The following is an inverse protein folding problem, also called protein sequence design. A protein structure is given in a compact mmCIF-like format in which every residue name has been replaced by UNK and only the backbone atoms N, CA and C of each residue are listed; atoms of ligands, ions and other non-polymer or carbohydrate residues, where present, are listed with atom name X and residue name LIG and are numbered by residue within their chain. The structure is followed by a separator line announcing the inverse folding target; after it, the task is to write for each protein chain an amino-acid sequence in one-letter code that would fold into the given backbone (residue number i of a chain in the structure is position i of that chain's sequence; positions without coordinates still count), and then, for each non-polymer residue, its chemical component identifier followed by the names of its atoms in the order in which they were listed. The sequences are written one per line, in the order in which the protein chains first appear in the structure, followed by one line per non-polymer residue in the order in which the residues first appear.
data_IF_974572974791
#
_entry.id   IF_974572974791
#
_cell.length_a   1.000
_cell.length_b   1.000
_cell.length_c   1.000
_cell.angle_alpha   90.00
_cell.angle_beta   90.00
_cell.angle_gamma   90.00
#
_symmetry.space_group_name_H-M   'P 1'
#
loop_
_entity.id
_entity.type
_entity.pdbx_description
1 polymer ?
#
# COMPACT_ATOMS: atom_id res chain seq x y z
N UNK A 1 -15.36 -12.33 -16.06
CA UNK A 1 -14.38 -11.61 -15.49
C UNK A 1 -14.34 -12.56 -13.78
N UNK A 2 -13.23 -13.18 -13.56
CA UNK A 2 -13.06 -13.93 -12.31
C UNK A 2 -12.68 -13.08 -10.95
N UNK A 3 -13.01 -13.60 -9.79
CA UNK A 3 -11.88 -12.55 -8.83
C UNK A 3 -10.89 -12.40 -8.77
N UNK A 4 -10.41 -13.80 -9.09
CA UNK A 4 -8.88 -13.29 -9.54
C UNK A 4 -8.25 -11.90 -9.70
N UNK A 5 -8.92 -11.74 -11.31
CA UNK A 5 -8.84 -10.80 -12.08
C UNK A 5 -8.41 -9.44 -10.61
N UNK A 6 -9.34 -8.72 -9.89
CA UNK A 6 -9.77 -7.71 -9.52
C UNK A 6 -8.85 -8.28 -8.04
N UNK A 7 -8.30 -9.20 -7.33
CA UNK A 7 -7.70 -9.52 -6.43
C UNK A 7 -6.14 -8.88 -7.15
N UNK A 8 -5.32 -9.17 -8.35
CA UNK A 8 -4.41 -9.07 -9.27
C UNK A 8 -4.38 -7.59 -9.00
N UNK A 9 -4.93 -7.13 -9.94
CA UNK A 9 -5.68 -5.67 -9.65
C UNK A 9 -5.25 -4.66 -8.47
N UNK A 10 -5.97 -5.29 -7.31
CA UNK A 10 -5.75 -4.58 -5.98
C UNK A 10 -4.15 -4.80 -6.01
N UNK A 11 -3.30 -6.12 -5.91
CA UNK A 11 -1.69 -6.35 -6.21
C UNK A 11 -1.09 -5.35 -6.48
N UNK A 12 -1.79 -4.67 -7.84
CA UNK A 12 -0.86 -3.80 -9.15
C UNK A 12 -0.67 -2.62 -8.60
N UNK A 13 -2.11 -2.33 -7.80
CA UNK A 13 -2.53 -0.90 -7.43
C UNK A 13 -1.90 -0.32 -6.19
N UNK A 14 -2.06 -1.29 -4.72
CA UNK A 14 -1.51 -1.05 -4.02
C UNK A 14 0.40 -1.46 -3.92
N UNK A 15 0.57 -2.27 -4.81
CA UNK A 15 1.85 -2.49 -5.39
C UNK A 15 2.81 -1.20 -5.77
N UNK A 16 2.09 -0.50 -6.57
CA UNK A 16 2.76 1.09 -7.31
C UNK A 16 2.26 2.16 -6.39
N UNK A 17 1.28 1.98 -5.28
CA UNK A 17 1.05 3.45 -4.71
C UNK A 17 1.88 3.46 -3.63
N UNK A 18 2.99 2.96 -3.14
CA UNK A 18 4.07 3.77 -2.17
C UNK A 18 4.96 4.31 -2.89
N UNK A 19 5.07 3.57 -3.82
CA UNK A 19 6.22 4.22 -4.81
C UNK A 19 5.89 5.51 -5.33
N UNK A 20 4.18 5.60 -6.07
CA UNK A 20 3.91 7.34 -6.21
C UNK A 20 3.54 7.90 -5.02
N UNK A 21 3.53 7.44 -4.28
CA UNK A 21 2.73 8.14 -2.79
C UNK A 21 4.47 8.74 -2.64
N UNK A 22 5.42 8.26 -2.48
CA UNK A 22 6.45 8.46 -1.83
C UNK A 22 7.11 9.70 -2.50
N UNK A 23 7.19 9.57 -4.25
CA UNK A 23 7.50 10.53 -5.07
C UNK A 23 6.55 11.42 -5.31
N UNK A 24 5.45 11.88 -5.20
CA UNK A 24 4.25 12.71 -4.97
C UNK A 24 4.73 13.56 -3.99
N UNK A 25 4.72 12.82 -2.65
CA UNK A 25 5.24 13.63 -1.25
C UNK A 25 6.48 14.14 -1.78
N UNK A 26 7.55 13.89 -2.07
CA UNK A 26 8.64 14.44 -2.13
C UNK A 26 8.73 15.42 -3.47
N UNK A 27 7.67 15.62 -4.26
CA UNK A 27 7.54 17.09 -4.63
C UNK A 27 6.78 18.25 -4.16
N UNK A 28 6.22 18.05 -2.72
CA UNK A 28 5.87 18.65 -1.93
C UNK A 28 6.41 20.00 -1.73
N UNK A 29 6.14 21.27 -1.40
CA UNK A 29 7.51 21.73 -0.72
C UNK A 29 8.02 21.62 0.34
N UNK A 30 9.75 21.43 0.43
CA UNK A 30 10.69 21.16 1.29
C UNK A 30 11.41 22.24 1.72
N UNK A 31 11.66 22.18 3.40
CA UNK A 31 11.87 23.21 4.06
C UNK A 31 11.38 23.05 5.87
N UNK A 32 12.40 23.71 6.67
CA UNK A 32 12.44 23.47 8.48
C UNK A 32 10.94 23.22 8.41
N UNK A 33 10.34 24.25 8.26
CA UNK A 33 8.65 24.70 8.59
C UNK A 33 7.73 23.27 7.38
N UNK A 34 8.40 23.19 6.12
CA UNK A 34 7.62 22.52 5.00
C UNK A 34 7.14 21.05 5.26
N UNK A 35 8.43 20.41 5.51
CA UNK A 35 8.71 19.44 5.21
C UNK A 35 7.96 18.29 6.37
N UNK A 36 7.41 18.66 7.25
CA UNK A 36 6.85 18.07 8.31
C UNK A 36 5.14 17.89 7.79
N UNK A 37 4.74 18.88 6.88
CA UNK A 37 3.31 18.52 6.86
C UNK A 37 3.13 18.19 4.90
N UNK A 38 4.29 17.47 4.52
CA UNK A 38 4.27 17.03 2.76
C UNK A 38 3.86 15.64 2.81
N UNK A 39 3.99 15.09 3.76
CA UNK A 39 2.88 13.58 4.38
C UNK A 39 1.49 13.56 4.04
N UNK A 40 1.35 14.92 4.96
CA UNK A 40 0.03 15.24 4.92
C UNK A 40 -0.76 16.11 3.43
N UNK A 41 -0.08 16.82 2.54
CA UNK A 41 -0.39 17.38 1.91
C UNK A 41 -0.87 16.27 0.80
N UNK A 42 0.14 15.39 0.81
CA UNK A 42 0.36 14.22 -0.30
C UNK A 42 -1.41 13.04 0.17
N UNK A 43 -1.23 12.84 1.57
CA UNK A 43 -2.62 12.53 1.74
C UNK A 43 -3.91 13.47 1.47
N UNK A 44 -4.22 14.21 1.74
CA UNK A 44 -5.02 15.19 0.83
C UNK A 44 -6.07 15.08 -0.13
N UNK A 45 -4.63 14.90 -0.85
CA UNK A 45 -5.20 14.14 -2.54
C UNK A 45 -5.29 12.67 -2.64
N UNK A 46 -4.70 11.79 -2.07
CA UNK A 46 -5.49 10.79 -1.80
C UNK A 46 -7.00 10.69 -1.20
N UNK A 47 -7.28 10.83 -0.24
CA UNK A 47 -8.56 11.52 0.11
C UNK A 47 -9.51 12.20 -0.84
N UNK A 48 -9.09 12.90 -1.63
CA UNK A 48 -9.87 13.72 -2.44
C UNK A 48 -10.20 12.46 -4.02
N UNK A 49 -8.98 11.49 -4.16
CA UNK A 49 -9.00 10.83 -5.11
C UNK A 49 -10.26 9.86 -5.07
N UNK A 50 -10.19 9.24 -3.32
CA UNK A 50 -11.28 8.61 -2.49
C UNK A 50 -13.08 8.72 -2.78
N UNK A 51 -13.21 10.63 -2.78
CA UNK A 51 -13.84 10.88 -2.88
C UNK A 51 -14.32 10.84 -4.63
N UNK A 52 -13.54 10.94 -5.33
CA UNK A 52 -14.28 11.24 -6.76
C UNK A 52 -13.99 9.29 -6.99
N UNK A 53 -13.56 8.60 -6.84
CA UNK A 53 -13.86 6.99 -6.57
C UNK A 53 -15.35 6.47 -6.55
N UNK A 54 -15.62 7.54 -4.61
CA UNK A 54 -17.23 7.55 -4.02
C UNK A 54 -18.30 7.88 -5.37
N UNK A 55 -17.92 8.76 -6.07
CA UNK A 55 -18.79 9.51 -6.92
C UNK A 55 -18.86 8.05 -8.17
N UNK A 56 -17.92 7.84 -8.56
CA UNK A 56 -18.04 6.69 -10.14
C UNK A 56 -18.69 6.10 -9.13
N UNK A 57 -18.46 5.17 -8.09
CA UNK A 57 -18.97 4.71 -7.63
C UNK A 57 -20.56 4.17 -7.27
N UNK A 58 -21.33 5.65 -7.30
CA UNK A 58 -22.60 6.34 -7.10
C UNK A 58 -23.31 6.03 -8.39
N UNK A 59 -22.46 6.75 -9.76
CA UNK A 59 -23.03 6.69 -10.57
C UNK A 59 -23.33 5.63 -11.50
N UNK A 60 -21.77 4.41 -11.64
CA UNK A 60 -21.99 2.77 -11.51
C UNK A 60 -23.45 2.39 -11.03
N UNK A 61 -23.67 2.34 -9.92
CA UNK A 61 -24.81 1.86 -9.32
C UNK A 61 -26.23 1.94 -9.83
N UNK A 62 -26.75 3.86 -10.36
CA UNK A 62 -27.40 4.21 -10.85
C UNK A 62 -27.67 4.03 -12.25
N UNK A 63 -26.31 3.97 -13.22
CA UNK A 63 -26.37 3.11 -14.78
C UNK A 63 -26.86 1.65 -14.44
N UNK A 64 -26.70 1.13 -13.36
CA UNK A 64 -26.75 -0.45 -13.06
C UNK A 64 -28.48 -0.73 -12.74
N UNK A 65 -28.91 0.29 -12.55
CA UNK A 65 -30.22 0.18 -12.23
C UNK A 65 -30.78 0.00 -10.35
N UNK A 66 -29.54 0.02 -9.85
CA UNK A 66 -29.98 -0.09 -8.53
C UNK A 66 -30.97 0.10 -8.09
N UNK A 67 -31.77 -0.52 -6.72
CA UNK A 67 -32.47 0.44 -6.01
C UNK A 67 -32.56 0.93 -5.32
N UNK A 68 -31.19 1.12 -4.33
CA UNK A 68 -30.61 2.37 -3.50
C UNK A 68 -31.04 1.64 -2.36
N UNK A 69 -31.49 0.46 -2.49
CA UNK A 69 -31.70 0.11 -0.85
C UNK A 69 -30.31 -0.45 -0.05
N UNK A 70 -29.94 0.05 1.29
CA UNK A 70 -29.16 -0.15 1.87
C UNK A 70 -29.36 -0.74 3.48
N UNK A 71 -28.89 -1.38 4.07
CA UNK A 71 -28.90 -1.92 5.58
C UNK A 71 -27.86 -0.74 6.31
N UNK A 72 -28.43 -0.61 7.44
CA UNK A 72 -27.58 -0.18 8.56
C UNK A 72 -26.33 -0.88 8.61
N UNK A 73 -26.40 -2.24 9.35
CA UNK A 73 -24.93 -2.71 9.10
C UNK A 73 -23.99 -2.74 7.84
N UNK A 74 -25.00 -2.64 6.56
CA UNK A 74 -23.58 -2.71 5.57
C UNK A 74 -23.50 -1.84 5.43
N UNK A 75 -23.91 -0.02 5.58
CA UNK A 75 -23.21 1.29 5.58
C UNK A 75 -22.18 0.94 6.52
N UNK A 76 -22.59 0.21 7.72
CA UNK A 76 -20.94 0.71 9.16
C UNK A 76 -20.55 0.21 9.26
N UNK A 77 -20.42 -1.37 8.64
CA UNK A 77 -19.01 -2.12 8.38
C UNK A 77 -17.76 -1.55 6.59
N UNK A 78 -18.93 -1.05 5.95
CA UNK A 78 -18.23 -0.51 4.88
C UNK A 78 -17.75 1.12 5.34
N UNK A 79 -18.33 1.97 6.29
CA UNK A 79 -17.76 3.23 6.81
C UNK A 79 -16.45 2.85 7.56
N UNK A 80 -16.52 1.57 8.70
CA UNK A 80 -15.32 1.01 9.36
C UNK A 80 -14.36 0.32 8.08
N UNK A 81 -14.51 -0.11 7.37
CA UNK A 81 -13.47 -0.49 6.29
C UNK A 81 -12.63 0.35 5.28
N UNK A 82 -14.00 1.38 5.04
CA UNK A 82 -12.93 2.60 4.77
C UNK A 82 -12.35 3.80 5.58
N UNK A 83 -12.67 3.78 6.70
CA UNK A 83 -11.62 4.57 7.88
C UNK A 83 -10.61 3.88 8.09
N UNK A 84 -10.38 2.23 8.61
CA UNK A 84 -9.54 1.43 8.21
C UNK A 84 -7.96 1.89 6.77
N UNK A 85 -8.86 1.51 5.48
CA UNK A 85 -8.37 1.86 4.92
C UNK A 85 -7.42 3.37 4.09
N UNK A 86 -8.24 4.10 5.09
CA UNK A 86 -7.73 5.82 5.08
C UNK A 86 -6.58 5.67 5.87
N UNK A 87 -6.80 5.29 6.84
CA UNK A 87 -5.58 5.58 8.37
C UNK A 87 -4.61 4.48 7.87
N UNK A 88 -5.03 3.57 6.94
CA UNK A 88 -3.69 2.68 6.63
C UNK A 88 -2.76 3.82 5.42
N UNK A 89 -3.42 4.28 4.46
CA UNK A 89 -2.99 5.32 3.48
C UNK A 89 -2.03 6.30 4.41
N UNK A 90 -2.66 6.80 5.39
CA UNK A 90 -2.43 8.15 5.83
C UNK A 90 -0.83 7.55 7.10
N UNK A 91 -0.89 6.65 7.75
CA UNK A 91 0.29 6.00 8.37
C UNK A 91 1.29 5.53 7.43
N UNK A 92 0.77 4.77 6.02
CA UNK A 92 2.29 4.56 5.11
C UNK A 92 3.07 5.97 4.76
N UNK A 93 2.11 6.86 4.24
CA UNK A 93 2.50 8.21 3.84
C UNK A 93 3.72 8.75 5.15
N UNK A 94 3.14 8.51 6.10
CA UNK A 94 3.98 9.26 7.40
C UNK A 94 5.12 8.20 7.59
N UNK A 95 5.05 6.69 7.78
CA UNK A 95 6.16 5.82 7.71
C UNK A 95 7.39 5.94 5.97
N UNK A 96 6.88 6.72 5.37
CA UNK A 96 7.08 6.35 4.23
C UNK A 96 8.59 7.92 4.53
N UNK A 97 7.57 8.83 4.41
CA UNK A 97 8.15 10.30 5.59
C UNK A 97 9.43 9.88 6.32
N UNK A 98 9.12 9.37 7.53
CA UNK A 98 10.13 8.95 8.49
C UNK A 98 11.42 7.69 7.73
N UNK A 99 11.00 7.11 6.97
CA UNK A 99 12.17 6.18 6.20
C UNK A 99 12.85 7.26 5.23
N UNK A 100 12.44 8.01 4.85
CA UNK A 100 12.92 9.36 3.75
C UNK A 100 14.43 9.46 3.97
N UNK A 101 14.57 10.15 5.35
CA UNK A 101 15.84 10.32 5.81
C UNK A 101 17.14 9.63 5.80
N UNK A 102 16.40 8.31 6.21
CA UNK A 102 17.50 6.41 6.15
C UNK A 102 17.71 6.08 4.80
N UNK A 103 16.74 6.28 4.06
CA UNK A 103 17.05 5.43 3.28
C UNK A 103 16.82 6.11 1.37
N UNK A 104 16.26 7.51 1.67
CA UNK A 104 16.21 8.26 0.76
C UNK A 104 15.45 7.86 -0.57
N UNK A 105 15.59 7.43 -1.70
CA UNK A 105 14.56 7.30 -2.95
C UNK A 105 13.88 5.71 -2.58
N UNK A 106 14.81 5.11 -1.75
CA UNK A 106 14.66 3.57 -1.67
C UNK A 106 13.38 3.27 0.07
N UNK A 107 13.55 4.65 0.50
CA UNK A 107 11.94 4.37 1.75
C UNK A 107 10.97 3.48 1.19
N UNK A 108 10.28 3.74 0.48
CA UNK A 108 9.41 2.58 -0.31
C UNK A 108 9.76 1.24 -0.26
N UNK A 109 10.75 1.03 -0.93
CA UNK A 109 11.36 -0.50 -0.98
C UNK A 109 11.71 -0.82 0.55
N UNK A 110 12.10 -0.16 1.56
CA UNK A 110 12.45 -0.51 2.65
C UNK A 110 10.84 -0.72 3.66
N UNK A 111 10.11 0.44 3.33
CA UNK A 111 8.83 0.42 3.91
C UNK A 111 7.07 -0.84 3.28
N UNK A 112 7.38 -0.91 2.46
CA UNK A 112 5.86 -1.62 1.46
C UNK A 112 6.26 -3.20 1.74
N UNK A 113 7.40 -3.84 1.83
CA UNK A 113 7.54 -5.40 2.09
C UNK A 113 6.61 -5.59 3.47
N UNK A 114 7.16 -4.51 4.57
CA UNK A 114 6.69 -4.88 5.72
C UNK A 114 4.99 -5.03 5.55
N UNK A 115 4.70 -3.79 5.22
CA UNK A 115 3.23 -3.77 4.92
C UNK A 115 2.12 -5.13 4.44
N UNK A 116 2.81 -5.39 3.44
CA UNK A 116 2.46 -6.42 2.53
C UNK A 116 3.06 -7.82 2.77
N UNK A 117 3.70 -8.07 3.67
CA UNK A 117 3.61 -9.55 4.22
C UNK A 117 3.21 -9.05 5.94
N UNK A 118 3.19 -7.97 6.02
CA UNK A 118 2.26 -8.26 7.72
C UNK A 118 0.24 -8.20 7.40
N UNK A 119 0.41 -6.85 5.94
CA UNK A 119 -1.48 -7.42 6.16
C UNK A 119 -1.91 -8.79 6.63
N UNK A 120 -1.46 -9.65 5.29
CA UNK A 120 -1.96 -10.92 5.38
C UNK A 120 -1.85 -11.64 6.87
N UNK A 121 -0.87 -11.39 7.65
CA UNK A 121 -1.09 -12.08 9.20
C UNK A 121 -2.24 -11.38 10.05
N UNK A 122 -2.53 -10.05 9.49
CA UNK A 122 -3.25 -9.02 10.23
C UNK A 122 -4.82 -9.66 9.70
N UNK A 123 -4.64 -9.62 8.75
CA UNK A 123 -6.15 -10.38 8.13
C UNK A 123 -6.99 -11.31 8.41
N UNK A 124 -5.66 -12.63 8.58
CA UNK A 124 -5.80 -13.92 9.45
C UNK A 124 -6.24 -13.72 10.84
N UNK A 125 -5.70 -13.45 11.47
CA UNK A 125 -5.86 -12.74 12.83
C UNK A 125 -7.21 -12.31 13.17
N UNK A 126 -8.00 -11.50 12.09
CA UNK A 126 -8.64 -10.79 12.97
C UNK A 126 -10.08 -11.81 11.65
N UNK A 127 -9.79 -12.36 10.68
CA UNK A 127 -10.75 -13.58 10.17
C UNK A 127 -11.10 -14.50 11.36
N UNK A 128 -9.54 -14.99 12.32
CA UNK A 128 -10.11 -15.58 13.22
C UNK A 128 -10.87 -15.35 14.75
N UNK A 129 -10.53 -14.12 14.55
CA UNK A 129 -11.25 -13.38 15.88
C UNK A 129 -13.24 -13.11 15.62
N UNK A 130 -13.19 -13.01 13.86
CA UNK A 130 -14.52 -12.51 13.47
C UNK A 130 -15.04 -14.06 13.55
N UNK A 131 -14.46 -14.76 12.91
CA UNK A 131 -14.97 -16.35 12.23
C UNK A 131 -14.11 -17.07 13.47
N UNK A 132 -14.43 -17.10 14.64
CA UNK A 132 -13.71 -18.48 15.13
C UNK A 132 -13.53 -20.28 14.68
N UNK A 133 -12.24 -20.38 14.37
CA UNK A 133 -11.70 -21.51 14.01
C UNK A 133 -12.31 -22.97 14.70
N UNK A 134 -13.48 -23.48 13.98
CA UNK A 134 -14.10 -24.84 14.61
C UNK A 134 -12.84 -25.39 14.73
N UNK A 135 -12.57 -26.21 16.21
CA UNK A 135 -11.35 -27.09 17.00
C UNK A 135 -10.74 -26.14 17.40
N UNK A 136 -10.62 -24.45 17.44
CA UNK A 136 -9.71 -23.79 18.26
C UNK A 136 -8.28 -23.52 17.85
N UNK A 137 -7.56 -22.57 18.05
CA UNK A 137 -5.97 -22.41 17.93
C UNK A 137 -5.14 -24.23 17.37
N UNK A 138 -5.73 -24.52 17.66
CA UNK A 138 -4.97 -25.99 17.58
C UNK A 138 -5.36 -26.78 16.15
N UNK A 139 -6.59 -25.83 15.58
CA UNK A 139 -7.43 -26.41 14.47
C UNK A 139 -6.42 -25.38 13.23
N UNK A 140 -5.44 -24.81 13.59
CA UNK A 140 -4.96 -23.73 12.49
C UNK A 140 -4.11 -24.65 11.75
N UNK A 141 -4.21 -24.40 10.02
CA UNK A 141 -3.49 -25.43 9.15
C UNK A 141 -1.55 -25.01 9.26
N UNK A 142 -1.64 -26.33 9.27
CA UNK A 142 0.16 -26.15 9.21
C UNK A 142 0.90 -25.71 7.74
N UNK A 143 -0.33 -25.76 7.13
CA UNK A 143 1.01 -24.89 5.86
C UNK A 143 0.68 -23.13 5.95
N UNK A 144 -0.61 -23.29 6.80
CA UNK A 144 -0.81 -21.42 7.11
C UNK A 144 0.08 -20.70 7.54
N UNK A 145 0.56 -21.47 8.46
CA UNK A 145 1.68 -21.02 9.31
C UNK A 145 3.35 -21.54 8.57
N UNK A 146 3.31 -22.01 8.22
CA UNK A 146 4.29 -21.94 7.13
C UNK A 146 4.08 -20.95 5.69
N UNK A 147 2.96 -20.68 5.56
CA UNK A 147 2.82 -19.25 4.65
C UNK A 147 2.80 -18.35 5.47
N UNK A 148 3.03 -17.96 6.59
CA UNK A 148 3.22 -16.51 7.39
C UNK A 148 4.72 -16.48 7.71
N UNK A 149 5.24 -17.53 8.07
CA UNK A 149 6.60 -17.59 8.19
C UNK A 149 7.33 -17.23 6.89
N UNK A 150 7.27 -17.85 5.53
CA UNK A 150 7.96 -17.40 4.00
C UNK A 150 7.20 -16.01 3.69
N UNK A 151 6.34 -15.64 4.22
CA UNK A 151 5.91 -14.15 3.79
C UNK A 151 6.70 -13.64 4.53
N UNK A 152 7.18 -13.67 6.01
CA UNK A 152 7.81 -12.65 6.67
C UNK A 152 9.09 -12.85 6.43
N UNK A 153 9.40 -14.09 6.24
CA UNK A 153 11.22 -13.88 5.28
C UNK A 153 11.68 -13.40 4.18
N UNK A 154 10.08 -13.72 2.99
CA UNK A 154 10.42 -12.92 1.59
C UNK A 154 10.34 -11.47 1.96
N UNK A 155 9.00 -10.93 2.61
CA UNK A 155 9.09 -9.58 2.70
C UNK A 155 10.94 -8.82 3.40
N UNK A 156 10.96 -9.75 4.35
CA UNK A 156 12.29 -9.45 4.65
C UNK A 156 13.83 -9.30 3.45
N UNK A 157 13.52 -10.61 3.10
CA UNK A 157 14.61 -10.88 1.64
C UNK A 157 14.73 -9.45 1.00
N UNK A 158 13.16 -9.37 0.71
CA UNK A 158 12.87 -8.23 -0.28
C UNK A 158 13.04 -7.01 0.09
N UNK A 159 12.91 -6.50 1.56
CA UNK A 159 13.45 -4.94 2.38
C UNK A 159 14.99 -5.23 2.01
N UNK A 160 15.85 -6.46 2.79
CA UNK A 160 16.57 -6.37 2.68
C UNK A 160 17.87 -5.66 1.47
N UNK A 161 17.52 -7.51 0.47
CA UNK A 161 18.52 -7.05 -0.49
C UNK A 161 17.67 -6.01 -2.27
N UNK A 162 17.00 -5.28 -1.60
CA UNK A 162 16.19 -4.53 -2.44
C UNK A 162 17.37 -3.07 -3.16
N UNK A 163 17.56 -3.17 -4.55
CA UNK A 163 18.18 -2.82 -5.46
C UNK A 163 18.86 -1.53 -5.09
N UNK A 164 17.72 -0.48 -4.06
CA UNK A 164 17.50 1.00 -4.15
C UNK A 164 18.51 1.06 -2.80
N UNK A 165 18.19 -0.18 -1.92
CA UNK A 165 18.63 0.05 -0.50
C UNK A 165 20.01 -0.16 -0.26
N UNK A 166 20.84 -0.55 -1.73
CA UNK A 166 22.70 0.12 -1.31
C UNK A 166 22.60 1.09 -2.12
N UNK A 167 23.18 2.09 -1.01
CA UNK A 167 23.33 3.40 -1.38
C UNK A 167 24.59 3.32 -2.33
N UNK A 168 25.40 2.35 -2.92
CA UNK A 168 25.87 2.39 -3.93
C UNK A 168 25.09 2.71 -5.25
N UNK A 169 24.93 3.31 -6.15
CA UNK A 169 24.77 3.61 -7.52
C UNK A 169 25.59 2.35 -7.98
N UNK A 170 25.46 1.33 -8.86
CA UNK A 170 25.52 1.18 -9.79
C UNK A 170 25.45 2.47 -10.67
N UNK A 171 26.85 3.22 -11.30
CA UNK A 171 27.22 4.13 -11.68
C UNK A 171 26.62 3.58 -13.32
N UNK A 172 25.45 4.50 -13.46
CA UNK A 172 25.04 4.48 -15.17
C UNK A 172 26.34 5.56 -15.56
N UNK A 173 27.72 5.06 -15.93
CA UNK A 173 28.74 5.52 -16.97
C UNK A 173 27.90 5.95 -17.52
N UNK A 174 27.56 7.43 -17.81
CA UNK A 174 27.57 8.01 -18.82
C UNK A 174 27.72 7.67 -20.04
N UNK A 175 26.89 6.91 -21.02
CA UNK A 175 27.61 6.62 -22.29
C UNK A 175 28.63 7.97 -22.90
N UNK A 176 29.75 7.73 -22.94
CA UNK A 176 30.47 9.02 -23.29
C UNK A 176 29.89 9.27 -24.73
N UNK A 177 29.44 10.77 -25.12
CA UNK A 177 29.10 10.98 -26.15
C UNK A 177 30.59 10.94 -27.30
N UNK A 178 30.12 10.02 -28.14
CA UNK A 178 31.20 9.76 -29.16
C UNK A 178 31.30 11.15 -29.93
N UNK A 179 32.90 11.98 -29.63
CA UNK A 179 32.48 13.18 -30.58
C UNK A 179 32.72 12.69 -31.97
N UNK A 180 31.24 13.68 -32.71
CA UNK A 180 31.03 13.82 -34.16
C UNK A 180 32.01 14.60 -34.58
N UNK A 181 32.39 13.11 -35.64
CA UNK A 181 33.58 13.74 -36.62
C UNK A 181 32.87 14.74 -37.66
N UNK A 182 33.53 15.81 -37.89
CA UNK A 182 33.27 16.89 -39.23
C UNK A 182 34.68 17.32 -39.43
#
# INVERSE_FOLDING_TARGET
MTWLTFALLTVLSWGVYGVILHKGRGYMPMGPDETPHAGLKAFLFVCIAYALIGIVSALVLKVRGSNWSFTSTGISWSLVAGVAGALGALTLVLALGAASPIYKGAAAAAVMPIVFAGAPVVNTITAMLIHPPEGGLKSIPMPFIAGCILAVGGAFLVAKYAPSNTGGGAAHKPAAAEPAKH
#
